data_IF_249419796207
#
_entry.id   IF_249419796207
#
_cell.length_a   1.000
_cell.length_b   1.000
_cell.length_c   1.000
_cell.angle_alpha   90.00
_cell.angle_beta   90.00
_cell.angle_gamma   90.00
#
_symmetry.space_group_name_H-M   'P 1'
#
loop_
_entity.id
_entity.type
_entity.pdbx_description
1 polymer ?
#
# COMPACT_ATOMS: atom_id res chain seq x y z
N UNK A 1 -20.26 -22.04 -26.37
CA UNK A 1 -19.10 -22.25 -26.54
C UNK A 1 -19.47 -24.15 -26.49
N UNK A 2 -20.35 -24.54 -27.67
CA UNK A 2 -20.23 -25.92 -27.99
C UNK A 2 -18.93 -26.70 -27.70
N UNK A 3 -18.74 -27.88 -27.02
CA UNK A 3 -17.38 -28.95 -27.26
C UNK A 3 -17.17 -29.73 -28.13
N UNK A 4 -16.53 -29.27 -29.54
CA UNK A 4 -16.56 -29.95 -30.30
C UNK A 4 -16.38 -31.47 -29.57
N UNK A 5 -16.49 -32.74 -30.63
CA UNK A 5 -16.34 -34.20 -30.27
C UNK A 5 -15.08 -34.13 -30.09
N UNK A 6 -14.78 -34.65 -29.13
CA UNK A 6 -13.09 -34.98 -29.11
C UNK A 6 -12.59 -35.80 -30.30
N UNK A 7 -13.10 -36.16 -30.74
CA UNK A 7 -12.44 -37.20 -32.39
C UNK A 7 -11.96 -35.85 -33.13
N UNK A 8 -12.93 -35.11 -33.29
CA UNK A 8 -13.01 -34.47 -33.97
C UNK A 8 -11.85 -32.92 -33.93
N UNK A 9 -10.86 -33.24 -32.14
CA UNK A 9 -9.97 -32.56 -31.96
C UNK A 9 -8.90 -33.13 -32.34
N UNK A 10 -9.05 -34.60 -32.09
CA UNK A 10 -7.76 -35.39 -31.91
C UNK A 10 -7.60 -35.68 -33.73
N UNK A 11 -8.28 -35.72 -34.60
CA UNK A 11 -7.94 -35.58 -36.53
C UNK A 11 -7.22 -34.06 -36.35
N UNK A 12 -7.70 -33.01 -35.99
CA UNK A 12 -6.98 -31.43 -36.56
C UNK A 12 -5.46 -31.77 -35.52
N UNK A 13 -5.85 -32.24 -34.16
CA UNK A 13 -4.03 -32.41 -33.61
C UNK A 13 -3.05 -32.78 -34.31
N UNK A 14 -3.78 -33.89 -34.66
CA UNK A 14 -2.66 -34.84 -35.60
C UNK A 14 -2.62 -34.34 -36.90
N UNK A 15 -3.43 -33.60 -37.68
CA UNK A 15 -3.52 -33.01 -38.56
C UNK A 15 -1.83 -31.91 -38.55
N UNK A 16 -2.62 -31.42 -37.35
CA UNK A 16 -1.21 -29.71 -37.13
C UNK A 16 0.20 -30.49 -36.94
N UNK A 17 0.14 -31.93 -36.37
CA UNK A 17 1.56 -32.50 -36.03
C UNK A 17 1.97 -32.64 -37.60
N UNK A 18 1.49 -32.99 -38.29
CA UNK A 18 1.96 -33.74 -39.89
C UNK A 18 2.63 -32.39 -40.38
N UNK A 19 1.78 -31.35 -40.06
CA UNK A 19 2.48 -30.20 -40.49
C UNK A 19 3.78 -29.09 -39.98
N UNK A 20 4.44 -30.49 -39.29
CA UNK A 20 5.51 -29.44 -38.36
C UNK A 20 4.97 -28.94 -37.20
N UNK A 21 3.85 -28.55 -36.64
CA UNK A 21 3.34 -28.51 -35.23
C UNK A 21 3.07 -27.06 -35.28
N UNK A 22 3.81 -25.83 -34.52
CA UNK A 22 3.39 -24.75 -33.74
C UNK A 22 4.04 -23.86 -34.53
N UNK A 23 3.93 -22.89 -35.58
CA UNK A 23 4.83 -22.44 -36.20
C UNK A 23 4.86 -20.54 -35.10
N UNK A 24 5.71 -20.05 -34.77
CA UNK A 24 5.79 -18.95 -33.80
C UNK A 24 6.53 -17.94 -34.83
N UNK A 25 5.59 -16.88 -34.97
CA UNK A 25 6.30 -15.36 -35.53
C UNK A 25 6.26 -14.35 -34.38
N UNK A 26 7.65 -14.38 -34.00
CA UNK A 26 8.02 -13.15 -33.48
C UNK A 26 8.49 -11.57 -34.18
N UNK A 27 7.51 -10.31 -34.06
CA UNK A 27 7.43 -9.40 -35.12
C UNK A 27 8.76 -8.43 -34.33
N UNK A 28 9.27 -8.79 -33.13
CA UNK A 28 10.49 -8.08 -32.23
C UNK A 28 11.28 -8.68 -31.25
N UNK A 29 11.88 -8.08 -31.10
CA UNK A 29 12.89 -9.09 -29.85
C UNK A 29 12.38 -8.44 -28.70
N UNK A 30 12.53 -8.85 -27.72
CA UNK A 30 11.91 -8.57 -26.58
C UNK A 30 13.42 -8.36 -25.87
N UNK A 31 13.24 -7.36 -24.50
CA UNK A 31 13.98 -6.95 -23.60
C UNK A 31 15.01 -7.99 -23.06
N UNK A 32 14.29 -9.16 -23.11
CA UNK A 32 14.97 -10.29 -21.98
C UNK A 32 15.15 -11.47 -23.19
N UNK A 33 16.40 -11.88 -23.33
CA UNK A 33 16.76 -13.11 -23.44
C UNK A 33 15.84 -14.33 -23.10
N UNK A 34 15.74 -14.62 -22.16
CA UNK A 34 14.41 -15.20 -21.02
C UNK A 34 13.30 -15.15 -21.83
N UNK A 35 12.55 -13.77 -21.95
CA UNK A 35 11.21 -13.94 -22.11
C UNK A 35 11.13 -14.07 -24.07
N UNK A 36 12.07 -14.45 -25.07
CA UNK A 36 11.90 -14.30 -26.11
C UNK A 36 12.32 -16.27 -26.23
N UNK A 37 13.03 -16.81 -25.22
CA UNK A 37 13.13 -18.56 -25.02
C UNK A 37 11.38 -19.12 -24.55
N UNK A 38 10.90 -18.43 -23.88
CA UNK A 38 9.58 -18.55 -23.58
C UNK A 38 8.39 -18.21 -24.62
N UNK A 39 8.75 -17.15 -25.71
CA UNK A 39 7.61 -16.77 -26.83
C UNK A 39 8.03 -18.33 -27.73
N UNK A 40 9.83 -19.02 -27.92
CA UNK A 40 10.32 -19.87 -29.03
C UNK A 40 9.37 -20.83 -28.20
N UNK A 41 9.46 -21.08 -27.03
CA UNK A 41 9.02 -22.73 -26.31
C UNK A 41 7.76 -22.68 -26.11
N UNK A 42 6.59 -21.78 -26.58
CA UNK A 42 5.51 -21.91 -26.88
C UNK A 42 5.17 -23.12 -28.13
N UNK A 43 5.93 -23.11 -29.50
CA UNK A 43 5.95 -24.23 -30.19
C UNK A 43 6.12 -25.44 -29.82
N UNK A 44 7.04 -25.68 -29.23
CA UNK A 44 7.79 -26.91 -28.75
C UNK A 44 7.24 -28.05 -27.27
N UNK A 45 5.82 -27.52 -26.86
CA UNK A 45 5.16 -28.06 -25.97
C UNK A 45 5.39 -29.44 -25.37
N UNK A 46 5.48 -30.11 -24.62
CA UNK A 46 5.82 -31.45 -24.17
C UNK A 46 6.27 -32.41 -24.96
N UNK A 47 7.13 -31.84 -26.06
CA UNK A 47 7.77 -32.78 -27.33
C UNK A 47 7.23 -32.63 -28.28
N UNK A 48 5.97 -31.82 -28.77
CA UNK A 48 5.41 -31.58 -29.85
C UNK A 48 6.39 -30.89 -31.09
N UNK A 49 6.50 -30.99 -31.93
CA UNK A 49 7.31 -30.38 -33.09
C UNK A 49 6.47 -28.77 -33.41
N UNK A 50 7.65 -28.22 -33.62
CA UNK A 50 7.39 -26.54 -34.02
C UNK A 50 8.03 -26.29 -34.00
N UNK A 51 8.16 -24.91 -34.72
CA UNK A 51 8.81 -24.01 -35.07
C UNK A 51 8.89 -22.55 -34.83
N UNK A 52 10.32 -21.94 -34.72
CA UNK A 52 9.97 -20.17 -34.27
C UNK A 52 10.85 -19.71 -35.17
N UNK A 53 10.64 -18.24 -35.65
CA UNK A 53 11.37 -17.16 -36.67
C UNK A 53 10.79 -15.91 -35.88
N UNK A 54 12.22 -14.90 -35.80
CA UNK A 54 11.78 -13.61 -35.35
C UNK A 54 12.20 -12.70 -36.69
N UNK A 55 11.82 -12.00 -36.73
CA UNK A 55 11.45 -10.66 -37.46
C UNK A 55 12.45 -9.46 -36.93
N UNK A 56 12.77 -8.76 -37.10
CA UNK A 56 13.64 -7.58 -36.09
C UNK A 56 14.09 -6.39 -37.15
N UNK A 57 13.44 -5.53 -36.84
CA UNK A 57 13.83 -4.33 -37.03
C UNK A 57 14.65 -3.12 -36.43
N UNK A 58 15.61 -2.94 -37.38
CA UNK A 58 16.76 -1.31 -37.11
C UNK A 58 15.76 -0.15 -36.37
N UNK A 59 14.60 -0.10 -36.48
CA UNK A 59 13.86 0.81 -36.10
C UNK A 59 13.34 0.08 -34.35
N UNK A 60 13.17 -0.93 -34.22
CA UNK A 60 12.57 -1.59 -33.02
C UNK A 60 13.17 -1.16 -31.84
N UNK A 61 12.77 -1.07 -30.68
CA UNK A 61 13.47 0.26 -29.58
C UNK A 61 14.53 -0.40 -28.75
N UNK A 62 14.75 -1.83 -28.80
CA UNK A 62 16.22 -2.55 -28.85
C UNK A 62 17.11 -2.28 -29.13
N UNK A 63 16.91 -1.86 -30.43
CA UNK A 63 17.82 -1.53 -31.53
C UNK A 63 17.89 -0.12 -31.51
N UNK A 64 16.87 0.28 -31.40
CA UNK A 64 17.21 2.83 -30.87
C UNK A 64 18.19 2.82 -29.69
N UNK A 65 17.97 1.83 -28.45
CA UNK A 65 18.53 2.01 -27.14
C UNK A 65 19.83 1.58 -27.59
N UNK A 66 20.56 0.64 -28.26
CA UNK A 66 21.71 0.15 -28.36
C UNK A 66 22.48 0.09 -29.29
N UNK A 67 21.60 0.35 -30.88
CA UNK A 67 21.98 0.17 -32.02
C UNK A 67 23.17 1.67 -32.06
N UNK A 68 24.26 1.32 -32.73
CA UNK A 68 25.29 2.17 -32.87
C UNK A 68 24.80 3.00 -34.00
N UNK A 69 24.93 4.36 -34.10
CA UNK A 69 25.48 5.07 -35.76
C UNK A 69 26.32 4.38 -36.35
N UNK A 70 27.28 3.73 -35.85
CA UNK A 70 28.23 3.07 -36.59
C UNK A 70 27.53 1.33 -36.82
N UNK A 71 26.48 0.52 -36.23
CA UNK A 71 25.48 -0.01 -37.10
C UNK A 71 24.92 0.16 -38.28
N UNK A 72 24.14 1.45 -38.36
CA UNK A 72 23.61 2.00 -39.40
C UNK A 72 24.53 2.24 -40.47
N UNK A 73 25.84 2.73 -40.22
CA UNK A 73 26.75 3.22 -41.55
C UNK A 73 27.29 1.40 -42.09
N UNK A 74 27.40 0.36 -40.65
CA UNK A 74 27.85 -0.76 -41.74
C UNK A 74 26.74 -1.64 -42.37
N UNK A 75 25.53 -1.42 -42.25
CA UNK A 75 24.49 -1.86 -43.02
C UNK A 75 24.00 -1.10 -44.10
N UNK A 76 24.31 0.66 -43.93
CA UNK A 76 24.20 0.92 -45.54
C UNK A 76 25.77 0.91 -46.64
N UNK A 77 27.24 0.06 -45.87
CA UNK A 77 28.06 -0.38 -46.65
C UNK A 77 27.50 -1.96 -47.18
N UNK A 78 26.69 -2.40 -46.29
CA UNK A 78 26.50 -3.83 -47.13
C UNK A 78 25.13 -3.34 -47.87
N UNK A 79 24.54 -2.82 -48.89
CA UNK A 79 23.95 -2.44 -49.69
C UNK A 79 22.40 -2.61 -49.34
N UNK A 80 21.95 -2.67 -48.21
CA UNK A 80 20.79 -2.37 -48.00
C UNK A 80 19.63 -1.71 -49.27
N UNK A 81 19.15 -2.11 -49.75
CA UNK A 81 17.54 -1.17 -50.31
C UNK A 81 17.08 -2.08 -49.33
N UNK A 82 15.68 -0.69 -48.91
CA UNK A 82 14.81 -0.82 -48.47
C UNK A 82 13.33 -1.99 -48.56
N UNK A 83 13.52 -2.66 -47.81
CA UNK A 83 12.30 -4.14 -48.37
C UNK A 83 13.73 -5.28 -47.86
N UNK A 84 14.89 -5.44 -48.13
CA UNK A 84 15.19 -6.36 -47.90
C UNK A 84 15.61 -6.71 -46.57
N UNK A 85 15.21 -8.27 -46.57
CA UNK A 85 16.23 -9.21 -45.12
C UNK A 85 17.12 -9.31 -45.50
N UNK A 86 17.86 -9.13 -44.10
CA UNK A 86 19.36 -9.81 -43.85
C UNK A 86 19.37 -10.59 -42.73
N UNK A 87 19.65 -11.65 -43.19
CA UNK A 87 20.37 -12.83 -41.89
C UNK A 87 21.84 -13.33 -42.34
N UNK A 88 22.14 -12.36 -41.01
CA UNK A 88 23.58 -12.19 -40.99
C UNK A 88 24.68 -13.09 -39.64
N UNK A 89 25.31 -14.08 -39.43
CA UNK A 89 25.51 -14.20 -37.65
C UNK A 89 25.88 -13.33 -37.34
N UNK A 90 26.56 -12.25 -38.13
CA UNK A 90 27.06 -10.74 -36.97
C UNK A 90 25.83 -10.20 -36.63
N UNK A 91 24.73 -10.02 -37.67
CA UNK A 91 23.51 -9.40 -36.98
C UNK A 91 22.60 -10.24 -35.58
N UNK A 92 22.69 -11.28 -35.72
CA UNK A 92 22.49 -12.38 -34.43
C UNK A 92 23.41 -11.84 -33.24
N UNK A 93 24.77 -11.90 -33.69
CA UNK A 93 25.50 -11.94 -32.19
C UNK A 93 25.10 -10.18 -31.80
N UNK A 94 24.98 -9.40 -32.91
CA UNK A 94 25.22 -8.13 -31.93
C UNK A 94 23.91 -7.68 -31.13
N UNK A 95 22.31 -8.04 -31.36
CA UNK A 95 21.05 -8.16 -30.86
C UNK A 95 21.69 -8.79 -29.69
N UNK A 96 22.03 -9.94 -29.52
CA UNK A 96 22.20 -10.60 -28.34
C UNK A 96 23.11 -9.93 -27.76
N UNK A 97 24.25 -8.99 -27.73
CA UNK A 97 25.13 -7.94 -27.65
C UNK A 97 23.92 -6.93 -26.96
N UNK A 98 22.83 -6.91 -27.40
CA UNK A 98 22.25 -5.60 -27.10
C UNK A 98 20.90 -5.97 -25.95
N UNK A 99 20.60 -7.20 -26.42
CA UNK A 99 19.94 -7.55 -25.06
C UNK A 99 20.93 -7.89 -23.54
N UNK A 100 21.89 -8.61 -23.87
CA UNK A 100 22.75 -8.42 -22.49
C UNK A 100 22.65 -7.10 -21.77
N UNK A 101 23.15 -6.15 -22.02
CA UNK A 101 23.25 -4.78 -22.02
C UNK A 101 21.89 -4.32 -21.19
N UNK A 102 21.12 -4.58 -22.06
CA UNK A 102 19.45 -4.30 -21.23
C UNK A 102 19.34 -4.77 -20.00
N UNK A 103 19.71 -6.10 -19.97
CA UNK A 103 19.36 -6.93 -18.89
C UNK A 103 20.06 -6.56 -17.50
N UNK A 104 21.43 -6.30 -18.27
CA UNK A 104 22.43 -5.83 -17.18
C UNK A 104 21.71 -4.76 -16.71
N UNK A 105 21.15 -3.61 -16.65
CA UNK A 105 20.71 -2.23 -16.84
C UNK A 105 19.59 -2.51 -16.01
N UNK A 106 18.62 -3.11 -16.32
CA UNK A 106 17.47 -3.44 -15.96
C UNK A 106 17.81 -4.10 -14.15
N UNK A 107 18.86 -5.20 -14.13
CA UNK A 107 19.52 -5.74 -13.29
C UNK A 107 19.75 -4.81 -12.72
N UNK A 108 20.88 -4.17 -12.93
CA UNK A 108 21.24 -3.20 -11.62
C UNK A 108 20.09 -2.20 -10.99
N UNK A 109 19.14 -1.62 -11.93
CA UNK A 109 18.02 -0.66 -11.56
C UNK A 109 17.08 -1.48 -10.31
N UNK A 110 17.34 -3.24 -10.83
CA UNK A 110 16.65 -3.85 -9.86
C UNK A 110 17.04 -4.15 -8.65
N UNK A 111 18.28 -3.83 -8.74
CA UNK A 111 19.63 -3.96 -7.38
C UNK A 111 19.48 -3.06 -6.53
N UNK A 112 19.29 -1.86 -7.07
CA UNK A 112 19.11 -0.02 -6.66
C UNK A 112 18.19 -0.45 -5.68
N UNK A 113 16.93 -0.72 -6.38
CA UNK A 113 15.45 -0.69 -5.70
C UNK A 113 15.52 -1.46 -4.53
N UNK A 114 15.80 -2.57 -4.73
CA UNK A 114 16.18 -3.54 -3.37
C UNK A 114 16.77 -3.23 -2.19
N UNK A 115 17.80 -2.21 -2.62
CA UNK A 115 18.97 -1.84 -1.32
C UNK A 115 17.54 -0.35 -0.42
N UNK A 116 16.39 0.03 -1.06
CA UNK A 116 15.83 1.19 -0.63
C UNK A 116 14.99 0.07 -0.11
N UNK A 117 14.33 -0.80 -0.73
CA UNK A 117 13.08 -1.41 -0.32
C UNK A 117 13.51 -2.64 1.35
N UNK A 118 14.97 -2.58 1.15
CA UNK A 118 15.35 -3.43 2.66
C UNK A 118 15.27 -2.32 4.26
N UNK A 119 15.55 -1.21 3.83
CA UNK A 119 15.19 -0.06 4.72
C UNK A 119 13.36 -0.20 5.19
N UNK A 120 12.83 -0.19 4.28
CA UNK A 120 11.47 -0.17 4.63
C UNK A 120 11.13 -1.47 5.17
N UNK A 121 11.43 -2.48 4.59
CA UNK A 121 11.25 -3.60 5.24
C UNK A 121 11.29 -4.32 6.50
N UNK A 122 12.82 -3.66 7.40
CA UNK A 122 13.42 -3.65 8.69
C UNK A 122 11.80 -2.87 9.34
N UNK A 123 12.18 -1.70 9.26
CA UNK A 123 11.13 -0.99 9.79
C UNK A 123 9.35 -1.31 9.63
N UNK A 124 9.11 -2.06 8.88
CA UNK A 124 7.81 -3.37 8.70
C UNK A 124 8.31 -4.33 9.56
N UNK A 125 8.62 -5.34 9.68
CA UNK A 125 9.24 -5.70 10.41
C UNK A 125 9.23 -5.52 12.45
N UNK A 126 9.16 -4.26 12.56
CA UNK A 126 9.26 -4.07 13.99
C UNK A 126 7.84 -3.38 13.82
N UNK A 127 7.72 -2.76 13.42
CA UNK A 127 5.75 -2.04 13.21
C UNK A 127 5.14 -3.69 13.08
N UNK A 128 5.13 -4.46 12.65
CA UNK A 128 3.69 -5.99 12.52
C UNK A 128 4.45 -6.37 13.74
N UNK A 129 5.44 -6.61 14.17
CA UNK A 129 6.00 -7.52 15.59
C UNK A 129 5.07 -6.99 16.42
N UNK A 130 5.05 -5.64 16.96
CA UNK A 130 4.61 -4.60 17.58
C UNK A 130 2.82 -4.92 17.50
N UNK A 131 2.69 -4.90 15.98
CA UNK A 131 0.73 -4.78 16.55
C UNK A 131 0.80 -6.33 16.48
N UNK A 132 1.59 -7.09 16.29
CA UNK A 132 1.36 -8.68 16.49
C UNK A 132 1.13 -8.86 18.12
N UNK A 133 2.01 -8.66 18.60
CA UNK A 133 2.52 -8.20 20.17
C UNK A 133 1.04 -7.77 20.67
N UNK A 134 0.69 -6.65 20.74
CA UNK A 134 -0.70 -6.02 21.29
C UNK A 134 -2.01 -6.78 20.74
N UNK A 135 -2.23 -7.58 19.40
CA UNK A 135 -3.34 -8.13 18.90
C UNK A 135 -3.56 -9.69 20.18
N UNK A 136 -2.15 -10.07 20.22
CA UNK A 136 -2.16 -11.33 20.75
C UNK A 136 -2.10 -11.41 22.12
N UNK A 137 -1.71 -9.99 22.86
CA UNK A 137 -1.86 -9.56 24.51
C UNK A 137 -3.28 -9.81 24.79
N UNK A 138 -3.10 -9.98 25.89
CA UNK A 138 -4.21 -9.31 27.06
C UNK A 138 -4.01 -8.86 28.17
N UNK A 139 -2.80 -8.10 28.20
CA UNK A 139 -1.65 -6.85 28.58
C UNK A 139 -1.50 -5.52 28.02
N UNK A 140 -2.61 -5.34 27.52
CA UNK A 140 -2.51 -3.99 26.61
C UNK A 140 -2.54 -2.67 27.81
N UNK A 141 -2.82 -2.90 28.83
CA UNK A 141 -2.55 -1.98 29.85
C UNK A 141 -1.45 -1.55 30.20
N UNK A 142 -0.45 -2.80 30.04
CA UNK A 142 0.70 -2.39 30.52
C UNK A 142 1.78 -1.69 29.47
N UNK A 143 1.49 -2.04 28.00
CA UNK A 143 1.72 -1.32 26.93
C UNK A 143 1.77 0.65 27.12
N UNK A 144 0.10 0.56 27.28
CA UNK A 144 -0.10 1.70 27.44
C UNK A 144 0.77 2.88 29.08
N UNK A 145 0.92 2.54 30.11
CA UNK A 145 1.53 2.11 31.13
C UNK A 145 3.07 2.64 30.98
N UNK A 146 3.95 1.41 30.51
CA UNK A 146 4.52 1.98 29.64
C UNK A 146 5.59 3.15 28.80
N UNK A 147 4.33 3.39 28.26
CA UNK A 147 4.16 4.34 26.87
C UNK A 147 4.37 6.39 27.44
N UNK A 148 3.26 5.90 28.28
CA UNK A 148 3.12 6.76 29.09
C UNK A 148 4.32 7.35 30.07
N UNK A 149 5.06 6.72 31.26
CA UNK A 149 6.25 6.50 31.40
C UNK A 149 7.47 7.02 30.61
N UNK A 150 7.11 6.52 29.24
CA UNK A 150 8.10 7.31 28.47
C UNK A 150 8.37 8.27 27.72
N UNK A 151 6.79 8.71 27.85
CA UNK A 151 6.33 10.35 27.22
C UNK A 151 6.45 10.94 28.30
N UNK A 152 6.27 10.90 29.90
CA UNK A 152 6.55 11.49 30.64
C UNK A 152 7.90 12.06 31.20
N UNK A 153 9.63 10.92 30.81
CA UNK A 153 10.64 11.06 30.63
C UNK A 153 10.86 11.48 29.92
N UNK A 154 10.37 11.38 28.78
CA UNK A 154 11.09 12.83 27.79
C UNK A 154 10.69 14.48 27.60
N UNK A 155 9.54 14.59 28.19
CA UNK A 155 8.31 16.00 28.62
C UNK A 155 9.29 16.45 30.07
N UNK A 156 9.70 15.48 30.99
CA UNK A 156 10.81 16.20 32.10
C UNK A 156 12.37 16.42 31.05
N UNK A 157 12.99 15.31 30.86
CA UNK A 157 13.97 16.41 29.73
C UNK A 157 13.88 17.25 29.11
N UNK A 158 12.97 17.73 28.63
CA UNK A 158 12.23 18.74 27.97
C UNK A 158 12.07 20.13 28.76
N UNK A 159 12.00 19.77 29.47
CA UNK A 159 11.54 20.54 30.92
C UNK A 159 12.72 21.25 31.39
N UNK A 160 13.73 20.33 32.00
CA UNK A 160 14.95 20.63 32.28
C UNK A 160 16.09 21.17 31.26
N UNK A 161 16.03 21.00 29.66
CA UNK A 161 16.62 21.47 28.83
C UNK A 161 15.95 22.95 28.32
N UNK A 162 14.76 23.67 29.37
CA UNK A 162 14.61 25.00 29.45
C UNK A 162 15.47 26.25 29.13
N UNK A 163 16.87 26.29 28.66
CA UNK A 163 17.93 26.94 28.54
C UNK A 163 17.50 27.57 26.97
N UNK A 164 16.73 27.43 26.15
CA UNK A 164 16.30 27.76 24.39
C UNK A 164 14.95 28.03 24.24
N UNK A 165 14.65 28.96 24.19
CA UNK A 165 13.52 29.02 23.90
C UNK A 165 12.86 28.46 23.08
N UNK A 166 13.18 27.82 21.96
CA UNK A 166 12.68 26.65 21.06
C UNK A 166 12.49 25.41 21.52
N UNK A 167 12.88 24.96 22.73
CA UNK A 167 12.69 23.88 23.34
C UNK A 167 11.46 24.40 24.49
N UNK A 168 11.03 25.43 24.91
CA UNK A 168 10.62 25.67 25.63
C UNK A 168 8.94 25.84 24.91
N UNK A 169 8.94 26.12 23.65
CA UNK A 169 7.85 25.97 22.92
C UNK A 169 7.47 24.66 22.53
N UNK A 170 8.78 24.12 22.13
CA UNK A 170 8.21 22.13 21.67
C UNK A 170 7.47 21.54 22.92
N UNK A 171 8.26 21.84 24.59
CA UNK A 171 7.33 21.39 25.51
C UNK A 171 6.20 22.02 25.84
N UNK A 172 5.68 22.84 25.57
CA UNK A 172 4.35 23.28 25.60
C UNK A 172 3.39 23.11 24.92
N UNK A 173 3.80 23.00 23.61
CA UNK A 173 3.11 22.18 22.87
C UNK A 173 2.96 20.68 22.57
N UNK A 174 4.05 20.15 22.82
CA UNK A 174 4.26 18.75 23.30
C UNK A 174 2.52 18.46 24.62
N UNK A 175 2.94 19.27 25.58
CA UNK A 175 2.27 19.28 26.85
C UNK A 175 0.60 19.56 26.58
N UNK A 176 0.61 20.81 25.74
CA UNK A 176 -0.67 21.46 25.34
C UNK A 176 -1.49 20.08 24.23
N UNK A 177 -0.82 18.91 23.49
CA UNK A 177 -1.63 18.63 22.93
C UNK A 177 -1.96 16.80 23.61
N UNK A 178 -0.76 16.86 24.56
CA UNK A 178 -1.17 15.43 25.89
C UNK A 178 -2.60 15.34 26.61
N UNK A 179 -2.76 16.75 26.81
CA UNK A 179 -3.52 17.24 27.76
C UNK A 179 -4.85 17.39 27.38
N UNK A 180 -4.45 17.74 25.75
CA UNK A 180 -5.81 18.49 25.30
C UNK A 180 -6.59 19.70 25.95
N UNK A 181 -7.66 19.73 24.92
CA UNK A 181 -8.63 20.80 25.34
C UNK A 181 -9.35 20.97 26.64
N UNK A 182 -9.50 19.87 27.22
CA UNK A 182 -9.90 20.31 28.30
C UNK A 182 -8.98 20.68 30.15
N UNK A 183 -8.39 21.45 29.15
CA UNK A 183 -7.39 21.77 30.10
C UNK A 183 -7.69 23.05 30.65
N UNK A 184 -7.81 24.36 31.40
CA UNK A 184 -8.01 25.48 31.35
C UNK A 184 -6.67 26.07 31.19
N UNK A 185 -6.55 27.21 31.06
CA UNK A 185 -5.14 27.84 30.73
C UNK A 185 -4.27 27.94 32.03
N UNK A 186 -5.29 28.05 33.33
CA UNK A 186 -4.45 28.25 34.85
C UNK A 186 -3.82 26.97 35.00
N UNK A 187 -4.62 26.04 34.92
CA UNK A 187 -4.32 24.56 35.36
C UNK A 187 -2.89 24.11 34.29
N UNK A 188 -3.13 24.57 33.02
CA UNK A 188 -2.12 24.76 32.44
C UNK A 188 0.00 24.93 32.86
N UNK A 189 -0.54 26.37 33.20
CA UNK A 189 0.59 27.24 33.77
C UNK A 189 0.86 26.58 35.42
N UNK A 190 0.11 25.71 36.03
CA UNK A 190 0.25 25.50 37.09
C UNK A 190 0.97 23.78 37.07
N UNK A 191 0.67 22.83 35.91
CA UNK A 191 1.15 21.95 35.29
C UNK A 191 2.51 21.93 34.93
N UNK A 192 2.87 23.33 34.94
CA UNK A 192 4.38 23.69 33.98
C UNK A 192 5.04 24.10 34.77
N UNK A 193 4.90 24.79 35.90
CA UNK A 193 5.91 25.07 37.09
C UNK A 193 5.80 23.93 38.44
N UNK A 194 4.92 22.71 38.12
CA UNK A 194 5.44 21.80 39.20
C UNK A 194 7.10 21.13 39.32
N UNK A 195 7.40 20.62 40.12
CA UNK A 195 8.23 19.74 40.20
C UNK A 195 8.54 18.57 39.89
N UNK A 196 9.34 18.46 39.08
CA UNK A 196 9.27 16.74 38.26
C UNK A 196 8.24 15.65 38.79
N UNK A 197 9.05 15.23 39.89
CA UNK A 197 8.16 14.29 40.45
C UNK A 197 6.28 14.06 40.94
N UNK A 198 6.19 15.65 41.19
CA UNK A 198 4.48 16.59 41.06
C UNK A 198 4.27 16.34 39.59
N UNK A 199 4.77 16.87 38.48
CA UNK A 199 4.14 16.51 36.78
C UNK A 199 4.06 15.00 37.21
N UNK A 200 5.10 13.97 37.09
CA UNK A 200 4.67 12.88 37.00
C UNK A 200 3.82 12.44 37.85
N UNK A 201 3.11 12.70 38.92
CA UNK A 201 2.20 12.19 39.25
C UNK A 201 0.94 12.79 39.18
N UNK A 202 1.02 14.27 38.39
CA UNK A 202 -0.41 14.41 38.25
C UNK A 202 -0.50 14.23 37.10
N UNK A 203 -0.04 14.09 36.15
CA UNK A 203 0.32 13.02 34.76
C UNK A 203 -0.33 12.03 34.70
N UNK A 204 0.08 11.15 35.69
CA UNK A 204 0.07 9.42 36.06
C UNK A 204 -1.39 9.28 36.74
N UNK A 205 -2.61 10.49 37.90
CA UNK A 205 -3.45 10.71 37.89
C UNK A 205 -4.22 10.86 37.11
N UNK A 206 -4.03 11.75 36.11
CA UNK A 206 -5.44 12.22 35.03
C UNK A 206 -5.37 10.71 34.31
N UNK A 207 -4.41 10.58 33.75
CA UNK A 207 -4.40 9.11 33.11
C UNK A 207 -5.15 8.22 33.79
N UNK A 208 -5.06 7.39 35.22
CA UNK A 208 -5.61 6.38 36.00
C UNK A 208 -7.04 7.13 35.51
N UNK A 209 -7.98 8.51 36.26
CA UNK A 209 -8.73 8.55 35.80
C UNK A 209 -9.51 8.51 35.11
N UNK A 210 -9.20 8.91 33.68
CA UNK A 210 -9.60 8.51 32.55
C UNK A 210 -10.18 7.19 32.13
N UNK A 211 -8.94 6.20 32.68
CA UNK A 211 -8.97 4.83 32.33
C UNK A 211 -10.05 4.19 33.33
N UNK A 212 -9.88 4.33 34.69
CA UNK A 212 -11.11 3.93 35.63
C UNK A 212 -12.28 4.60 35.34
N UNK A 213 -12.48 5.79 34.41
CA UNK A 213 -14.00 6.06 34.13
C UNK A 213 -14.37 4.95 32.81
N UNK A 214 -13.52 4.81 32.11
CA UNK A 214 -13.59 3.75 31.15
C UNK A 214 -14.21 2.74 31.63
N UNK A 215 -13.57 1.83 32.48
CA UNK A 215 -13.79 0.88 33.20
C UNK A 215 -14.59 0.95 34.10
N UNK A 216 -15.55 1.81 34.60
CA UNK A 216 -17.02 2.09 35.35
C UNK A 216 -17.83 2.17 34.32
N UNK A 217 -17.94 2.52 33.04
CA UNK A 217 -18.57 2.43 32.14
C UNK A 217 -19.05 1.40 31.10
N UNK A 218 -17.84 0.21 30.91
CA UNK A 218 -17.55 -0.28 30.07
C UNK A 218 -16.98 -1.46 30.20
N UNK A 219 -16.91 -1.98 31.60
CA UNK A 219 -16.58 -3.27 32.02
C UNK A 219 -14.58 -3.30 31.98
N UNK A 220 -13.98 -4.30 32.89
CA UNK A 220 -12.40 -4.14 32.10
C UNK A 220 -11.84 -4.76 31.18
N UNK A 221 -13.01 -6.21 30.87
CA UNK A 221 -12.52 -6.20 29.11
C UNK A 221 -12.80 -5.34 28.21
N UNK A 222 -14.08 -5.00 28.09
CA UNK A 222 -14.29 -4.23 27.07
C UNK A 222 -13.38 -3.05 26.47
N UNK A 223 -13.01 -1.93 28.27
CA UNK A 223 -11.85 -1.14 28.03
C UNK A 223 -10.73 -1.57 27.58
N UNK A 224 -9.90 -3.08 28.09
CA UNK A 224 -9.10 -3.27 26.94
C UNK A 224 -9.11 -3.70 25.73
N UNK A 225 -10.31 -4.40 25.47
CA UNK A 225 -10.71 -4.12 23.85
C UNK A 225 -10.63 -2.44 23.03
N UNK A 226 -11.07 -1.76 23.96
CA UNK A 226 -11.34 -0.58 23.30
C UNK A 226 -9.78 0.21 23.38
N UNK A 227 -9.01 -0.28 24.06
CA UNK A 227 -7.65 0.93 24.24
C UNK A 227 -6.81 -0.25 22.89
N UNK A 228 -7.04 -1.40 23.12
CA UNK A 228 -6.86 -2.29 22.14
C UNK A 228 -7.02 -1.63 20.44
N UNK A 229 -7.88 -1.53 19.97
CA UNK A 229 -8.41 -1.12 19.16
C UNK A 229 -7.64 0.66 18.60
N UNK A 230 -7.84 1.42 19.58
CA UNK A 230 -7.23 2.62 19.41
C UNK A 230 -5.56 2.41 18.79
N UNK A 231 -4.95 1.54 19.85
CA UNK A 231 -3.80 1.31 19.44
C UNK A 231 -3.05 0.99 18.10
N UNK A 232 -4.20 -0.26 17.70
CA UNK A 232 -3.77 -0.52 16.11
C UNK A 232 -4.16 0.81 15.27
N UNK A 233 -5.76 1.29 15.63
CA UNK A 233 -5.67 2.56 14.95
C UNK A 233 -4.51 3.20 14.97
N UNK A 234 -4.21 3.62 15.77
CA UNK A 234 -2.65 4.77 15.89
C UNK A 234 -1.58 4.01 14.81
N UNK A 235 -0.89 2.42 14.98
CA UNK A 235 -0.38 2.01 14.34
C UNK A 235 -0.90 2.48 12.22
N UNK A 236 -2.11 1.88 12.71
CA UNK A 236 -2.05 1.58 10.87
C UNK A 236 -1.97 3.20 10.44
N UNK A 237 -2.57 4.18 11.17
CA UNK A 237 -2.60 5.75 10.78
C UNK A 237 -1.05 6.22 10.35
N UNK A 238 -0.36 6.00 11.51
CA UNK A 238 0.92 7.08 11.54
C UNK A 238 2.17 5.75 10.74
N UNK A 239 1.64 4.57 10.39
CA UNK A 239 2.26 3.67 9.76
C UNK A 239 2.13 3.86 8.06
N UNK A 240 0.48 4.29 7.28
CA UNK A 240 0.44 4.87 6.42
C UNK A 240 1.02 5.66 5.97
N UNK A 241 0.82 6.99 6.90
CA UNK A 241 1.76 8.12 6.57
C UNK A 241 3.30 8.40 6.71
N UNK A 242 3.87 7.54 7.44
CA UNK A 242 5.29 6.88 6.70
C UNK A 242 6.03 6.52 5.62
N UNK A 243 4.94 5.37 5.28
CA UNK A 243 5.03 4.83 4.08
C UNK A 243 5.03 5.97 2.99
N UNK A 244 4.17 6.92 2.92
CA UNK A 244 4.05 7.79 1.98
C UNK A 244 5.40 9.04 1.75
N UNK A 245 5.59 9.32 3.36
CA UNK A 245 6.54 10.15 3.94
C UNK A 245 8.06 9.12 2.93
N UNK A 246 8.36 8.10 3.24
CA UNK A 246 9.44 7.90 2.27
C UNK A 246 9.68 7.51 0.80
N UNK A 247 7.96 7.40 0.62
CA UNK A 247 8.44 7.45 -0.70
C UNK A 247 8.38 8.68 -1.36
N UNK A 248 8.11 9.34 -0.68
CA UNK A 248 8.69 11.10 -1.68
C UNK A 248 9.90 11.76 -1.22
N UNK A 249 10.71 10.55 -0.02
CA UNK A 249 12.01 10.96 0.29
C UNK A 249 13.08 10.04 -0.86
N UNK A 250 12.57 8.68 -1.49
CA UNK A 250 12.93 8.06 -2.24
C UNK A 250 13.18 8.62 -3.36
N UNK A 251 11.61 9.59 -4.39
CA UNK A 251 11.94 10.31 -5.40
C UNK A 251 13.19 11.75 -5.50
N UNK A 252 13.14 11.91 -4.28
CA UNK A 252 13.73 13.35 -4.35
C UNK A 252 15.35 12.68 -3.95
N UNK A 253 15.71 11.76 -3.10
CA UNK A 253 16.94 11.62 -2.57
C UNK A 253 17.66 11.59 -3.07
N UNK A 254 17.66 11.47 -4.97
CA UNK A 254 18.78 11.67 -5.77
C UNK A 254 19.39 13.01 -6.30
N UNK A 255 18.71 13.51 -5.75
CA UNK A 255 19.27 14.93 -5.73
C UNK A 255 20.88 15.38 -4.87
N UNK A 256 20.26 14.51 -3.46
CA UNK A 256 21.52 14.84 -2.84
C UNK A 256 22.78 14.24 -3.82
N UNK A 257 23.07 13.17 -5.00
CA UNK A 257 24.03 13.62 -5.87
C UNK A 257 25.15 14.67 -6.17
N UNK A 258 24.67 15.71 -6.46
CA UNK A 258 24.94 16.59 -6.57
C UNK A 258 25.87 17.47 -5.76
N UNK A 259 25.46 16.93 -4.69
CA UNK A 259 26.73 17.31 -3.35
C UNK A 259 27.48 16.52 -2.78
N UNK A 260 27.79 15.70 -3.97
CA UNK A 260 28.54 14.45 -3.99
C UNK A 260 28.32 13.55 -2.53
N UNK A 261 26.99 13.18 -2.03
CA UNK A 261 26.38 12.17 -1.03
C UNK A 261 26.04 11.25 -1.28
N UNK A 262 26.42 9.98 -1.33
CA UNK A 262 25.36 8.44 -1.26
C UNK A 262 24.19 9.03 -1.42
N UNK A 263 23.34 8.49 -2.30
CA UNK A 263 21.67 8.87 -2.02
C UNK A 263 21.56 7.97 -1.24
N UNK A 264 22.03 6.62 -1.04
CA UNK A 264 21.64 5.48 -0.32
C UNK A 264 21.99 5.80 1.16
N UNK A 265 22.89 6.30 1.38
CA UNK A 265 23.69 6.53 2.76
C UNK A 265 22.77 7.81 3.61
N UNK A 266 22.25 8.91 2.33
CA UNK A 266 21.81 9.78 2.92
C UNK A 266 19.88 9.29 3.14
N UNK A 267 19.80 8.31 2.72
CA UNK A 267 18.00 7.60 2.79
C UNK A 267 17.78 7.01 3.55
N UNK A 268 19.41 6.09 4.00
CA UNK A 268 19.36 5.10 5.30
C UNK A 268 18.58 6.21 6.42
N UNK A 269 19.83 7.13 6.24
CA UNK A 269 20.30 8.12 7.89
C UNK A 269 18.55 8.72 8.06
N UNK A 270 18.06 9.73 6.99
CA UNK A 270 16.83 10.37 7.06
C UNK A 270 15.54 9.46 7.26
N UNK A 271 15.83 7.90 6.87
CA UNK A 271 14.42 7.15 6.92
C UNK A 271 14.27 6.20 8.39
N UNK A 272 16.04 6.53 8.66
CA UNK A 272 15.84 6.46 10.50
C UNK A 272 15.03 7.34 11.43
N UNK A 273 15.57 8.53 11.33
CA UNK A 273 15.09 9.40 11.92
C UNK A 273 13.94 9.62 11.89
N UNK A 274 13.24 9.84 10.44
CA UNK A 274 11.63 9.68 10.56
C UNK A 274 11.04 8.34 11.35
N UNK A 275 11.70 7.36 10.92
CA UNK A 275 11.27 6.30 12.09
C UNK A 275 10.95 6.58 13.63
N UNK A 276 12.27 6.69 13.82
CA UNK A 276 12.29 7.35 15.38
C UNK A 276 11.01 7.97 15.65
N UNK A 277 11.01 9.05 15.37
CA UNK A 277 9.99 10.25 15.01
C UNK A 277 8.29 9.49 14.81
N UNK A 278 8.31 9.05 13.95
CA UNK A 278 7.08 7.85 13.94
C UNK A 278 7.00 7.27 14.94
N UNK A 279 7.83 6.73 15.62
CA UNK A 279 7.58 5.47 16.98
C UNK A 279 7.21 6.91 17.75
N UNK A 280 7.90 7.77 18.38
CA UNK A 280 7.37 8.80 19.35
C UNK A 280 6.46 9.36 19.04
N UNK A 281 5.88 9.60 18.14
CA UNK A 281 4.68 10.38 17.41
C UNK A 281 3.31 9.22 17.85
N UNK A 282 3.47 8.06 17.44
CA UNK A 282 2.64 6.65 17.96
C UNK A 282 2.43 6.57 19.41
N UNK A 283 3.09 6.76 20.03
CA UNK A 283 3.37 6.47 21.62
C UNK A 283 2.61 7.74 22.38
N UNK A 284 2.49 9.26 21.73
CA UNK A 284 2.38 10.47 21.99
C UNK A 284 0.97 10.40 21.48
N UNK A 285 0.41 9.75 20.08
CA UNK A 285 -0.87 10.10 19.78
C UNK A 285 -1.98 9.08 20.62
N UNK A 286 -1.05 7.94 20.85
CA UNK A 286 -2.24 6.94 21.58
C UNK A 286 -2.65 7.31 22.76
N UNK A 287 -1.69 7.64 23.40
CA UNK A 287 -1.43 8.16 25.02
C UNK A 287 -2.46 9.88 25.26
N UNK A 288 -2.51 10.38 24.14
CA UNK A 288 -3.42 11.56 24.23
C UNK A 288 -4.85 11.37 23.80
N UNK A 289 -4.80 10.18 23.34
CA UNK A 289 -6.22 9.87 22.88
C UNK A 289 -6.80 9.14 24.04
N UNK A 290 -6.47 8.30 25.03
CA UNK A 290 -6.66 7.68 25.87
C UNK A 290 -6.81 8.67 26.90
N UNK A 291 -5.63 9.86 27.08
CA UNK A 291 -6.16 10.65 28.36
C UNK A 291 -7.60 11.79 27.98
N UNK A 292 -7.49 11.56 26.32
CA UNK A 292 -8.62 12.63 26.24
C UNK A 292 -10.29 11.22 25.93
N UNK A 293 -10.03 10.45 25.94
CA UNK A 293 -11.54 9.78 25.33
C UNK A 293 -12.44 9.96 26.22
N UNK A 294 -13.36 10.41 25.64
CA UNK A 294 -15.06 10.35 26.59
C UNK A 294 -15.72 9.64 26.29
N UNK A 295 -16.51 8.77 26.79
CA UNK A 295 -17.65 8.05 26.16
C UNK A 295 -18.81 8.95 26.70
N UNK A 296 -19.54 8.73 25.74
CA UNK A 296 -20.60 9.21 25.88
C UNK A 296 -21.85 8.15 25.66
N UNK A 297 -22.34 7.64 26.46
CA UNK A 297 -23.48 7.00 26.26
C UNK A 297 -24.87 8.06 25.83
N UNK A 298 -24.90 7.86 24.61
CA UNK A 298 -26.03 8.04 23.57
C UNK A 298 -27.09 7.16 24.11
N UNK A 299 -28.31 8.14 24.94
CA UNK A 299 -29.30 7.11 25.70
C UNK A 299 -29.62 6.36 24.07
N UNK A 300 -29.71 5.24 23.94
CA UNK A 300 -30.63 4.12 23.12
C UNK A 300 -31.39 4.47 22.19
N UNK A 301 -31.83 6.07 22.11
CA UNK A 301 -33.10 6.36 21.33
C UNK A 301 -32.76 5.07 20.28
N UNK A 302 -33.87 4.42 19.97
CA UNK A 302 -33.89 3.04 19.08
C UNK A 302 -33.71 3.89 17.49
N UNK A 303 -31.96 3.40 17.25
CA UNK A 303 -31.61 3.58 15.85
C UNK A 303 -32.57 2.79 15.38
N UNK A 304 -33.60 3.30 15.11
CA UNK A 304 -34.72 2.78 13.55
C UNK A 304 -33.50 3.25 12.67
N UNK A 305 -33.03 2.56 12.40
CA UNK A 305 -32.08 2.57 10.82
C UNK A 305 -33.13 3.75 10.29
N UNK A 306 -33.25 4.44 9.32
CA UNK A 306 -33.91 5.00 8.65
C UNK A 306 -34.17 3.59 7.50
N UNK A 307 -35.43 2.98 7.78
CA UNK A 307 -35.19 1.87 6.99
C UNK A 307 -35.78 2.74 5.31
N UNK A 308 -34.58 1.87 4.78
CA UNK A 308 -35.17 2.66 3.35
C UNK A 308 -36.16 3.02 2.83
N UNK A 309 -36.67 3.89 2.94
CA UNK A 309 -37.94 4.67 2.46
C UNK A 309 -39.03 3.44 2.36
N UNK A 310 -39.90 3.34 3.24
CA UNK A 310 -40.87 2.02 2.48
C UNK A 310 -41.24 2.39 1.28
N UNK A 311 -40.34 1.72 0.16
CA UNK A 311 -41.11 1.49 -1.08
C UNK A 311 -42.47 1.37 -0.64
N UNK A 312 -43.41 2.65 -0.78
CA UNK A 312 -44.67 2.24 -0.81
C UNK A 312 -45.03 1.08 -1.30
N UNK A 313 -45.13 0.10 -0.18
CA UNK A 313 -45.99 -1.16 -0.20
C UNK A 313 -47.64 -0.69 -0.32
N UNK A 314 -47.76 -0.28 -1.87
CA UNK A 314 -48.76 -0.18 -2.30
C UNK A 314 -49.46 -1.74 -2.51
N UNK A 315 -50.61 -2.17 -1.74
CA UNK A 315 -51.18 -3.36 -1.73
C UNK A 315 -51.38 -4.08 -2.92
N UNK A 316 -51.67 -2.74 -3.99
CA UNK A 316 -52.16 -3.26 -5.57
C UNK A 316 -50.83 -3.16 -6.36
N UNK A 317 -49.69 -3.43 -6.04
CA UNK A 317 -48.83 -3.67 -7.27
C UNK A 317 -48.82 -5.27 -7.17
N UNK A 318 -48.85 -5.66 -8.59
CA UNK A 318 -48.87 -7.06 -8.72
C UNK A 318 -47.37 -7.59 -9.04
N UNK A 319 -46.62 -6.82 -9.47
CA UNK A 319 -45.11 -7.04 -9.31
C UNK A 319 -44.66 -7.46 -7.71
N UNK A 320 -44.66 -7.36 -6.74
CA UNK A 320 -44.76 -7.40 -5.42
C UNK A 320 -45.12 -9.10 -5.42
N UNK A 321 -46.75 -9.36 -6.09
CA UNK A 321 -47.20 -10.60 -5.56
C UNK A 321 -46.43 -11.54 -6.38
N UNK A 322 -45.63 -11.42 -7.49
CA UNK A 322 -44.63 -12.59 -8.11
C UNK A 322 -43.51 -13.54 -7.70
N UNK A 323 -44.15 -13.35 -6.32
CA UNK A 323 -42.70 -13.63 -5.53
C UNK A 323 -41.87 -15.26 -6.05
N UNK A 324 -40.38 -15.08 -6.77
CA UNK A 324 -40.44 -16.16 -7.20
C UNK A 324 -39.28 -16.20 -8.41
N UNK A 325 -40.37 -15.11 -9.71
CA UNK A 325 -39.78 -14.59 -10.69
C UNK A 325 -38.74 -13.57 -11.08
N UNK A 326 -37.79 -13.64 -11.69
CA UNK A 326 -36.84 -12.64 -12.07
C UNK A 326 -37.68 -11.77 -13.20
N UNK A 327 -37.81 -10.92 -12.26
CA UNK A 327 -38.68 -9.28 -12.83
C UNK A 327 -37.44 -8.64 -14.32
N UNK A 328 -38.15 -8.18 -15.38
CA UNK A 328 -37.28 -7.35 -16.19
C UNK A 328 -37.09 -5.77 -14.86
N UNK A 329 -35.95 -5.02 -14.83
CA UNK A 329 -35.49 -3.32 -15.39
C UNK A 329 -36.61 -2.75 -15.38
N UNK A 330 -36.88 -2.91 -17.00
CA UNK A 330 -37.32 -2.06 -17.58
C UNK A 330 -39.12 -2.34 -17.76
N UNK A 331 -39.63 -3.85 -16.86
CA UNK A 331 -40.81 -4.22 -16.67
C UNK A 331 -42.37 -3.35 -16.18
N UNK A 332 -42.87 -2.70 -16.69
CA UNK A 332 -44.00 -1.37 -16.21
C UNK A 332 -44.48 -2.12 -15.58
N UNK A 333 -44.85 -1.01 -13.78
CA UNK A 333 -45.70 -1.74 -13.06
C UNK A 333 -47.32 -1.10 -13.48
N UNK A 334 -48.03 -1.99 -13.65
CA UNK A 334 -49.86 -1.79 -13.85
C UNK A 334 -50.46 -1.14 -12.87
N UNK A 335 -49.87 -0.94 -11.83
CA UNK A 335 -50.59 -0.06 -10.48
C UNK A 335 -50.27 1.48 -10.49
N UNK A 336 -49.20 1.56 -10.71
CA UNK A 336 -48.39 2.79 -11.03
C UNK A 336 -47.79 3.95 -12.75
N UNK A 337 -48.14 2.53 -13.20
CA UNK A 337 -47.52 2.88 -14.69
C UNK A 337 -46.30 3.35 -14.87
N UNK A 338 -45.01 3.05 -13.51
CA UNK A 338 -43.58 3.33 -13.75
C UNK A 338 -43.16 2.18 -14.09
N UNK A 339 -41.75 2.03 -14.36
CA UNK A 339 -40.51 0.50 -14.83
C UNK A 339 -40.56 0.66 -13.36
N UNK A 340 -40.28 -1.00 -13.05
CA UNK A 340 -40.08 -1.80 -11.84
C UNK A 340 -38.75 -1.26 -11.08
N UNK A 341 -37.71 -0.60 -11.85
CA UNK A 341 -36.60 -0.02 -11.39
C UNK A 341 -36.56 1.27 -10.43
N UNK A 342 -37.62 2.08 -11.26
CA UNK A 342 -38.70 3.37 -10.25
C UNK A 342 -39.56 3.20 -9.57
N UNK A 343 -39.71 2.22 -8.66
CA UNK A 343 -41.20 1.95 -8.59
C UNK A 343 -40.74 0.68 -7.66
N UNK A 344 -41.05 -0.22 -7.54
CA UNK A 344 -40.75 -1.59 -6.12
C UNK A 344 -39.58 -2.03 -6.28
N UNK A 345 -38.42 -1.82 -7.52
CA UNK A 345 -37.20 -1.95 -7.56
C UNK A 345 -36.11 -1.34 -7.34
N UNK A 346 -36.89 0.08 -6.83
CA UNK A 346 -35.65 1.26 -6.41
C UNK A 346 -34.90 0.64 -5.09
N UNK A 347 -33.44 0.49 -5.09
CA UNK A 347 -32.82 0.17 -3.84
C UNK A 347 -32.32 1.69 -3.12
#
# INVERSE_FOLDING_TARGET
KGSQPDDELLENKNKIKSLGGLFVIGTERMESRRVDNQARGRAGRQGDEGSSIFYVSLEDDLMRIFGSESMNNILQKLGLKDGESIDHPWINKALERAQQKVEARNFDIRKNLLKFDDVLNDQRHVIFSQRNGVMNSEKVFDYSDEFLSEIISHLITLKTQKLSTTKNNEFNNQLKTLLGKSVDDNEFKNVTELKDEEFKNKINSKFLESRNERIKMLDEEKAKEVEKRIFLQCIDLNWKSHIQYLEQLRQVIGLRSYGQRDPLVEYKKEAFFLFENLLNKLKMDFVTILINLKIVQEPSENITRPLAKETSNDPKCLLIQKKGEKISRNEKCDATGKKFKNCCGAL
#
